data_IF_707992675232
#
_entry.id   IF_707992675232
#
_cell.length_a   1.000
_cell.length_b   1.000
_cell.length_c   1.000
_cell.angle_alpha   90.00
_cell.angle_beta   90.00
_cell.angle_gamma   90.00
#
_symmetry.space_group_name_H-M   'P 1'
#
loop_
_entity.id
_entity.type
_entity.pdbx_description
1 polymer ?
#
# COMPACT_ATOMS: atom_id res chain seq x y z
N UNK A 1 -19.65 -1.91 -13.08
CA UNK A 1 -19.36 -2.98 -13.58
C UNK A 1 -20.47 -4.44 -13.25
N UNK A 2 -20.53 -5.67 -13.95
CA UNK A 2 -20.98 -6.81 -13.45
C UNK A 2 -20.57 -7.07 -11.94
N UNK A 3 -21.37 -7.47 -11.50
CA UNK A 3 -21.44 -7.98 -9.82
C UNK A 3 -20.11 -8.77 -9.92
N UNK A 4 -20.47 -10.31 -10.23
CA UNK A 4 -18.75 -11.09 -10.91
C UNK A 4 -17.09 -10.32 -11.09
N UNK A 5 -17.75 -9.55 -12.18
CA UNK A 5 -16.25 -8.92 -12.56
C UNK A 5 -15.99 -7.91 -11.41
N UNK A 6 -16.37 -7.31 -10.70
CA UNK A 6 -16.02 -6.40 -9.18
C UNK A 6 -15.49 -6.99 -8.66
N UNK A 7 -16.28 -8.10 -8.34
CA UNK A 7 -15.23 -8.96 -7.11
C UNK A 7 -14.12 -10.15 -7.97
N UNK A 8 -14.25 -10.23 -8.80
CA UNK A 8 -12.66 -10.67 -9.43
C UNK A 8 -11.24 -9.16 -9.28
N UNK A 9 -11.93 -8.52 -9.26
CA UNK A 9 -11.08 -7.67 -9.23
C UNK A 9 -10.90 -7.02 -8.05
N UNK A 10 -11.72 -7.45 -7.15
CA UNK A 10 -11.39 -7.31 -5.42
C UNK A 10 -10.48 -8.31 -5.47
N UNK A 11 -10.58 -8.95 -5.44
CA UNK A 11 -10.02 -10.51 -5.39
C UNK A 11 -8.17 -10.14 -5.64
N UNK A 12 -8.32 -9.85 -6.92
CA UNK A 12 -6.93 -9.37 -7.19
C UNK A 12 -6.29 -8.44 -6.53
N UNK A 13 -6.78 -7.40 -5.82
CA UNK A 13 -7.24 -6.44 -5.06
C UNK A 13 -6.22 -7.15 -3.59
N UNK A 14 -6.83 -7.62 -3.46
CA UNK A 14 -6.36 -8.63 -1.97
C UNK A 14 -5.38 -9.23 -2.05
N UNK A 15 -5.33 -10.43 -3.10
CA UNK A 15 -3.89 -10.89 -3.53
C UNK A 15 -2.96 -10.37 -3.55
N UNK A 16 -2.62 -8.51 -3.67
CA UNK A 16 -2.06 -7.72 -4.33
C UNK A 16 -1.60 -7.29 -2.55
N UNK A 17 -2.27 -7.42 -1.45
CA UNK A 17 -2.11 -7.02 -0.45
C UNK A 17 -1.68 -8.07 0.31
N UNK A 18 -2.01 -9.35 0.47
CA UNK A 18 -1.54 -10.79 1.02
C UNK A 18 -0.32 -10.47 0.50
N UNK A 19 0.55 -10.39 -0.44
CA UNK A 19 2.01 -10.53 -1.45
C UNK A 19 2.37 -9.52 -1.06
N UNK A 20 1.98 -8.05 -0.60
CA UNK A 20 3.13 -6.92 -0.16
C UNK A 20 2.97 -7.24 1.47
N UNK A 21 1.75 -8.15 2.08
CA UNK A 21 1.91 -8.09 3.44
C UNK A 21 3.06 -9.51 4.24
N UNK A 22 3.03 -10.41 3.27
CA UNK A 22 4.09 -11.33 2.98
C UNK A 22 5.23 -11.21 2.60
N UNK A 23 5.59 -10.13 1.81
CA UNK A 23 7.10 -9.58 2.09
C UNK A 23 7.34 -8.69 3.04
N UNK A 24 6.71 -7.93 3.51
CA UNK A 24 7.01 -6.90 4.61
C UNK A 24 7.61 -7.78 6.03
N UNK A 25 6.73 -8.58 5.77
CA UNK A 25 6.90 -9.95 7.08
C UNK A 25 8.20 -10.83 7.23
N UNK A 26 8.24 -11.06 5.13
CA UNK A 26 10.17 -11.88 5.35
C UNK A 26 11.05 -11.00 5.78
N UNK A 27 11.15 -9.19 5.10
CA UNK A 27 11.49 -8.51 4.98
C UNK A 27 12.35 -8.46 6.70
N UNK A 28 10.86 -7.86 7.71
CA UNK A 28 11.33 -7.29 8.99
C UNK A 28 11.15 -8.61 9.39
N UNK A 29 10.71 -9.35 9.26
CA UNK A 29 10.76 -10.97 10.75
C UNK A 29 11.63 -11.53 10.48
N UNK A 30 12.50 -11.46 9.78
CA UNK A 30 13.62 -12.60 9.37
C UNK A 30 14.65 -11.55 8.86
N UNK A 31 15.51 -10.74 9.53
CA UNK A 31 16.59 -9.95 9.40
C UNK A 31 18.15 -10.95 8.84
N UNK A 32 17.74 -12.94 8.95
CA UNK A 32 18.68 -13.18 8.37
C UNK A 32 18.87 -13.68 6.74
N UNK A 33 19.34 -12.16 6.06
CA UNK A 33 20.09 -12.32 4.92
C UNK A 33 19.16 -12.71 3.92
N UNK A 34 18.44 -13.15 3.59
CA UNK A 34 17.42 -13.89 2.58
C UNK A 34 16.37 -13.01 1.68
N UNK A 35 16.31 -12.15 1.62
CA UNK A 35 15.01 -11.34 1.06
C UNK A 35 15.63 -11.20 -1.30
N UNK A 36 15.03 -12.04 -1.38
CA UNK A 36 14.94 -12.22 -2.88
C UNK A 36 14.88 -10.88 -3.63
N UNK A 37 13.70 -10.10 -3.52
CA UNK A 37 13.66 -8.66 -4.05
C UNK A 37 14.71 -7.95 -3.38
N UNK A 38 15.17 -7.61 -2.52
CA UNK A 38 15.61 -6.52 -2.14
C UNK A 38 17.63 -7.13 -3.04
N UNK A 39 18.03 -8.66 -2.68
CA UNK A 39 19.28 -9.00 -3.43
C UNK A 39 18.55 -8.25 -5.13
N UNK A 40 17.98 -8.51 -5.69
CA UNK A 40 17.74 -8.08 -7.18
C UNK A 40 17.45 -6.65 -7.30
N UNK A 41 17.08 -5.66 -6.14
CA UNK A 41 17.51 -4.20 -6.07
C UNK A 41 18.71 -3.99 -5.58
N UNK A 42 19.30 -4.58 -4.99
CA UNK A 42 20.48 -4.39 -4.57
C UNK A 42 21.84 -4.92 -5.66
N UNK A 43 21.39 -5.61 -6.39
CA UNK A 43 22.34 -6.54 -7.44
C UNK A 43 22.18 -5.46 -8.71
N UNK A 44 21.15 -4.77 -9.27
CA UNK A 44 20.72 -3.90 -10.48
C UNK A 44 21.14 -2.61 -9.96
N UNK A 45 21.34 -1.90 -8.07
CA UNK A 45 21.94 -0.69 -7.91
C UNK A 45 23.62 -1.00 -7.58
N UNK A 46 24.03 -2.20 -7.64
CA UNK A 46 25.98 -2.91 -7.60
C UNK A 46 25.79 -2.73 -9.01
N UNK A 47 25.44 -2.86 -9.90
CA UNK A 47 25.72 -3.00 -11.32
C UNK A 47 25.78 -1.54 -11.91
N UNK A 48 24.73 -0.77 -11.38
CA UNK A 48 24.66 0.72 -12.08
C UNK A 48 25.92 1.57 -11.04
N UNK A 49 26.12 1.23 -9.77
CA UNK A 49 27.07 2.05 -9.16
C UNK A 49 28.26 1.43 -8.68
N UNK A 50 28.89 0.55 -9.79
CA UNK A 50 29.98 -0.47 -10.01
C UNK A 50 31.14 1.10 -10.37
N UNK A 51 30.81 2.33 -10.44
CA UNK A 51 31.66 3.35 -10.59
C UNK A 51 31.71 4.57 -9.15
N UNK A 52 31.04 4.25 -8.63
CA UNK A 52 30.72 5.19 -7.76
C UNK A 52 31.69 4.62 -6.25
N UNK A 53 32.23 6.16 -6.05
CA UNK A 53 33.04 6.19 -4.87
C UNK A 53 32.53 5.88 -3.09
N UNK A 54 33.06 5.54 -2.25
CA UNK A 54 32.69 5.32 -1.27
C UNK A 54 31.41 6.27 -0.15
N UNK A 55 31.40 7.28 -0.30
CA UNK A 55 30.35 7.69 0.14
C UNK A 55 28.79 8.09 -0.90
N UNK A 56 28.86 7.24 -1.96
CA UNK A 56 27.77 6.94 -2.33
C UNK A 56 27.00 5.53 -1.91
N UNK A 57 28.32 4.81 -1.56
CA UNK A 57 27.87 3.14 -0.52
C UNK A 57 27.20 3.58 0.18
N UNK A 58 27.47 4.85 0.94
CA UNK A 58 26.56 4.91 2.37
C UNK A 58 25.42 5.51 2.50
N UNK A 59 25.16 6.06 1.60
CA UNK A 59 23.69 6.21 0.93
C UNK A 59 22.95 5.45 0.64
N UNK A 60 23.16 4.46 -0.15
CA UNK A 60 22.62 3.44 -1.20
C UNK A 60 21.59 2.60 -0.09
N UNK A 61 22.14 2.22 1.01
CA UNK A 61 21.81 1.43 1.96
C UNK A 61 20.33 2.31 2.47
N UNK A 62 20.36 3.41 3.33
CA UNK A 62 19.00 4.23 3.44
C UNK A 62 18.04 4.18 2.58
N UNK A 63 18.70 4.84 1.35
CA UNK A 63 17.85 5.00 -0.10
C UNK A 63 17.22 3.88 -0.03
N UNK A 64 18.01 2.59 -0.42
CA UNK A 64 17.19 1.39 -0.98
C UNK A 64 15.80 1.06 -0.01
N UNK A 65 15.73 1.43 1.04
CA UNK A 65 15.15 0.95 2.54
C UNK A 65 14.07 1.84 2.40
N UNK A 66 14.49 3.29 1.66
CA UNK A 66 12.79 4.22 1.68
C UNK A 66 12.00 3.76 0.60
N UNK A 67 13.07 3.77 -0.46
CA UNK A 67 11.97 2.77 -2.28
C UNK A 67 11.42 2.01 -1.76
N UNK A 68 11.90 0.72 -1.54
CA UNK A 68 11.45 -0.29 -0.66
C UNK A 68 10.23 -0.08 0.09
N UNK A 69 9.91 0.67 1.23
CA UNK A 69 8.96 1.24 2.09
C UNK A 69 8.15 1.90 0.61
N UNK A 70 8.49 2.67 0.57
CA UNK A 70 7.68 3.32 -0.75
C UNK A 70 7.18 2.56 -1.98
N UNK A 71 7.21 1.59 -2.05
CA UNK A 71 7.12 0.83 -2.97
C UNK A 71 5.78 -0.16 -2.15
N UNK A 72 5.96 -0.78 -0.86
CA UNK A 72 5.19 -1.31 -0.43
C UNK A 72 4.06 -0.18 -0.09
N UNK A 73 4.42 0.81 0.50
CA UNK A 73 3.01 1.81 0.48
C UNK A 73 2.42 1.84 -0.93
N UNK A 74 2.66 1.85 -1.96
CA UNK A 74 1.90 2.17 -3.21
C UNK A 74 1.37 0.93 -3.52
N UNK A 75 1.80 0.04 -3.44
CA UNK A 75 1.22 -1.54 -3.45
C UNK A 75 -0.06 -2.06 -2.62
N UNK A 76 0.07 -1.25 -1.14
CA UNK A 76 -0.80 -1.42 -0.56
C UNK A 76 -2.02 -0.65 -0.73
N UNK A 77 -1.56 0.56 -1.28
CA UNK A 77 -2.81 1.69 -1.60
C UNK A 77 -3.52 0.94 -3.17
N UNK A 78 -2.25 0.43 -4.35
CA UNK A 78 -2.98 -0.11 -5.49
C UNK A 78 -3.75 -1.21 -5.02
N UNK A 79 -3.57 -2.12 -4.11
CA UNK A 79 -4.61 -3.37 -3.82
C UNK A 79 -5.99 -3.06 -3.03
N UNK A 80 -6.11 -2.17 -2.02
CA UNK A 80 -7.34 -1.69 -1.56
C UNK A 80 -8.00 -0.40 -2.70
N UNK A 81 -7.32 -0.02 -3.11
CA UNK A 81 -7.96 0.92 -4.34
C UNK A 81 -8.50 -0.43 -5.14
N UNK A 82 -7.90 -1.05 -5.72
CA UNK A 82 -8.81 -2.35 -6.70
C UNK A 82 -9.85 -3.20 -5.33
N UNK A 83 -9.69 -3.26 -4.16
CA UNK A 83 -10.75 -3.54 -3.42
C UNK A 83 -12.07 -2.80 -3.41
N UNK A 84 -11.67 -1.83 -3.00
CA UNK A 84 -12.99 -0.51 -2.84
C UNK A 84 -13.69 -0.24 -4.51
N UNK A 85 -12.42 0.33 -5.91
CA UNK A 85 -13.39 0.39 -6.98
C UNK A 85 -14.34 -0.16 -7.35
N UNK A 86 -14.54 -1.18 -7.21
CA UNK A 86 -15.95 -1.99 -7.95
C UNK A 86 -16.95 -1.42 -7.14
N UNK A 87 -16.76 -1.28 -5.92
CA UNK A 87 -18.09 -1.23 -4.66
C UNK A 87 -18.22 0.74 -4.10
N UNK A 88 -17.37 1.20 -4.60
CA UNK A 88 -17.74 2.27 -4.80
C UNK A 88 -19.17 3.01 -5.18
N UNK A 89 -19.99 2.69 -6.32
CA UNK A 89 -21.21 2.83 -6.36
C UNK A 89 -22.41 2.73 -5.95
N UNK A 90 -22.07 1.50 -4.62
CA UNK A 90 -23.51 0.94 -4.15
C UNK A 90 -23.08 0.82 -2.57
N UNK A 91 -21.64 0.79 -2.23
CA UNK A 91 -21.83 0.60 -0.78
C UNK A 91 -20.36 1.57 -0.04
N UNK A 92 -20.72 2.50 -0.38
CA UNK A 92 -20.15 4.12 0.15
C UNK A 92 -21.41 4.93 -0.27
N UNK A 93 -21.13 5.95 1.05
CA UNK A 93 -22.01 7.18 1.21
C UNK A 93 -20.73 8.17 0.66
N UNK A 94 -21.62 9.23 0.51
CA UNK A 94 -20.59 10.44 -0.20
C UNK A 94 -21.28 11.99 0.78
N UNK A 95 -20.50 12.82 0.96
CA UNK A 95 -20.76 13.93 1.67
C UNK A 95 -21.87 14.57 0.57
N UNK A 96 -22.79 15.31 1.44
CA UNK A 96 -23.76 16.51 0.69
C UNK A 96 -23.61 17.24 -0.25
N UNK A 97 -21.90 17.37 -0.70
CA UNK A 97 -21.53 18.35 -1.08
C UNK A 97 -20.52 17.97 -2.40
N UNK A 98 -20.82 16.35 -2.56
CA UNK A 98 -20.36 15.75 -3.18
C UNK A 98 -21.10 14.90 -4.24
N UNK A 99 -20.76 15.07 -5.47
CA UNK A 99 -21.82 14.01 -6.44
C UNK A 99 -21.15 12.68 -6.07
N UNK A 100 -22.18 11.49 -6.15
CA UNK A 100 -21.89 10.44 -5.97
C UNK A 100 -21.84 10.10 -7.70
N UNK A 101 -22.32 10.34 -8.06
CA UNK A 101 -22.21 9.86 -9.70
C UNK A 101 -21.07 10.38 -10.54
N UNK A 102 -20.18 11.22 -10.01
CA UNK A 102 -18.79 11.59 -10.13
C UNK A 102 -17.93 10.93 -9.91
N UNK A 103 -18.14 10.35 -8.21
CA UNK A 103 -17.17 10.44 -7.74
C UNK A 103 -16.79 8.89 -7.37
N UNK A 104 -17.42 7.72 -8.56
CA UNK A 104 -17.53 6.44 -8.22
C UNK A 104 -16.31 5.98 -9.02
N UNK A 105 -15.05 6.66 -9.37
CA UNK A 105 -14.27 6.63 -10.30
C UNK A 105 -12.83 5.43 -9.35
N UNK A 106 -12.39 5.40 -9.98
CA UNK A 106 -10.59 4.28 -9.85
C UNK A 106 -9.87 5.21 -9.14
N UNK A 107 -9.56 6.67 -9.31
CA UNK A 107 -9.09 7.68 -8.67
C UNK A 107 -9.89 8.56 -7.50
N UNK A 108 -10.89 7.51 -6.83
CA UNK A 108 -11.90 7.82 -5.95
C UNK A 108 -11.19 6.51 -5.47
N UNK A 109 -11.01 5.50 -5.96
CA UNK A 109 -10.79 4.63 -5.18
C UNK A 109 -8.80 4.80 -4.12
N UNK A 110 -8.54 5.10 -5.26
CA UNK A 110 -7.29 5.52 -4.89
C UNK A 110 -7.30 6.41 -3.71
N UNK A 111 -7.66 7.90 -3.83
CA UNK A 111 -7.99 8.67 -2.85
C UNK A 111 -8.13 8.23 -1.57
N UNK A 112 -9.04 7.39 -1.57
CA UNK A 112 -10.13 7.32 -0.38
C UNK A 112 -9.03 5.69 0.48
N UNK A 113 -8.16 5.19 -0.46
CA UNK A 113 -6.91 4.54 0.29
C UNK A 113 -5.94 5.19 0.68
N UNK A 114 -5.68 6.09 0.11
CA UNK A 114 -4.46 7.03 0.48
C UNK A 114 -5.01 7.68 2.04
N UNK A 115 -6.17 8.13 1.76
CA UNK A 115 -6.74 8.81 3.27
C UNK A 115 -6.74 8.11 4.08
N UNK A 116 -7.11 6.47 4.10
CA UNK A 116 -7.36 5.67 4.95
C UNK A 116 -5.88 4.93 5.33
N UNK A 117 -4.81 4.35 4.50
CA UNK A 117 -3.79 4.25 5.07
C UNK A 117 -2.44 5.18 5.67
N UNK A 118 -2.89 6.52 5.14
CA UNK A 118 -2.43 7.27 6.27
C UNK A 118 -2.89 7.85 7.33
N UNK A 119 -4.19 6.99 7.89
CA UNK A 119 -5.08 7.40 8.88
C UNK A 119 -5.13 8.61 8.94
N UNK A 120 -5.83 9.44 7.77
CA UNK A 120 -6.36 10.90 7.84
C UNK A 120 -7.99 10.86 7.98
N UNK A 121 -8.71 9.78 7.14
CA UNK A 121 -9.90 9.77 7.60
C UNK A 121 -10.90 10.76 7.15
N UNK A 122 -10.53 11.51 6.02
CA UNK A 122 -11.53 13.10 6.07
C UNK A 122 -12.86 12.74 5.95
N UNK A 123 -13.42 11.47 6.14
CA UNK A 123 -15.32 11.44 6.00
C UNK A 123 -15.85 11.74 5.17
N UNK A 124 -14.95 12.10 4.16
CA UNK A 124 -15.99 12.82 2.71
C UNK A 124 -16.39 11.61 1.80
N UNK A 125 -15.79 10.32 1.86
CA UNK A 125 -16.16 9.07 1.71
C UNK A 125 -16.19 8.06 2.89
N UNK A 126 -17.40 7.43 2.92
CA UNK A 126 -17.33 6.81 3.70
C UNK A 126 -17.82 5.16 3.74
N UNK A 127 -17.95 4.38 4.53
CA UNK A 127 -17.80 2.96 4.26
C UNK A 127 -19.84 2.56 4.87
N UNK A 128 -20.57 2.34 3.73
CA UNK A 128 -22.00 2.19 4.04
C UNK A 128 -22.24 0.81 4.09
N UNK A 129 -21.74 -0.25 3.49
CA UNK A 129 -22.03 -1.54 3.93
C UNK A 129 -20.92 -2.45 4.83
N UNK A 130 -21.87 -3.05 5.63
CA UNK A 130 -21.69 -3.66 6.84
C UNK A 130 -20.01 -4.58 7.25
N UNK A 131 -19.34 -5.15 6.01
CA UNK A 131 -18.42 -5.65 5.48
C UNK A 131 -17.25 -4.46 5.39
N UNK A 132 -17.24 -3.36 4.37
CA UNK A 132 -16.83 -2.16 4.13
C UNK A 132 -16.06 -1.62 5.54
N UNK A 133 -17.56 -1.44 6.46
CA UNK A 133 -17.20 -0.88 7.27
C UNK A 133 -15.60 -1.91 8.03
N UNK A 134 -15.58 -2.83 8.06
CA UNK A 134 -14.29 -3.76 8.65
C UNK A 134 -12.99 -3.42 7.93
N UNK A 135 -13.48 -3.51 6.75
CA UNK A 135 -12.19 -3.54 6.02
C UNK A 135 -11.35 -2.52 6.28
N UNK A 136 -12.10 -0.95 6.22
CA UNK A 136 -11.50 0.35 5.74
C UNK A 136 -10.65 0.64 7.27
N UNK A 137 -11.16 0.04 8.20
CA UNK A 137 -10.43 0.19 9.43
C UNK A 137 -9.36 -0.67 9.70
N UNK A 138 -9.26 -2.09 9.08
CA UNK A 138 -8.28 -2.67 8.90
C UNK A 138 -7.13 -2.46 7.81
N UNK A 139 -7.70 -1.96 7.03
CA UNK A 139 -6.35 -1.22 6.00
C UNK A 139 -5.36 0.01 6.96
N UNK A 140 -6.41 0.92 7.53
CA UNK A 140 -5.50 1.34 8.43
C UNK A 140 -4.34 0.95 9.33
N UNK A 141 -5.04 -0.01 10.31
CA UNK A 141 -4.52 -0.50 11.16
C UNK A 141 -2.86 -0.93 10.68
N UNK A 142 -3.17 -1.65 9.03
CA UNK A 142 -2.06 -2.37 8.17
C UNK A 142 -0.98 -0.96 7.82
N UNK A 143 -1.70 0.50 7.55
CA UNK A 143 -1.02 1.66 7.34
C UNK A 143 -0.48 2.31 8.28
N UNK A 144 -0.86 1.91 9.44
CA UNK A 144 0.07 2.65 11.16
C UNK A 144 1.03 1.22 11.18
N UNK A 145 0.72 -0.22 10.94
CA UNK A 145 1.82 -0.98 11.42
C UNK A 145 2.93 -1.13 10.04
N UNK A 146 2.88 -0.46 9.13
CA UNK A 146 3.77 -0.03 7.75
C UNK A 146 4.87 0.88 8.30
N UNK A 147 4.02 1.83 8.79
CA UNK A 147 4.32 3.47 9.24
C UNK A 147 5.76 2.50 10.33
N UNK A 148 5.17 2.12 11.63
CA UNK A 148 6.04 2.03 12.79
C UNK A 148 7.03 0.82 12.70
N UNK A 149 6.83 0.19 11.55
CA UNK A 149 7.33 -0.64 10.90
C UNK A 149 8.65 -0.27 10.33
N UNK A 150 8.41 0.72 9.39
CA UNK A 150 9.60 1.80 8.36
C UNK A 150 10.64 2.44 9.32
N UNK A 151 10.08 3.14 10.41
CA UNK A 151 10.66 4.04 11.39
C UNK A 151 11.43 3.05 12.63
N UNK A 152 10.61 1.81 12.76
CA UNK A 152 11.72 1.20 13.90
C UNK A 152 12.69 0.80 12.78
N UNK A 153 12.95 -0.04 11.60
CA UNK A 153 13.89 -0.41 10.88
C UNK A 153 14.86 0.54 10.49
N UNK A 154 14.51 2.13 10.08
CA UNK A 154 15.14 3.35 10.12
C UNK A 154 16.29 3.27 11.87
N UNK A 155 15.33 3.44 12.76
CA UNK A 155 16.42 3.66 13.81
C UNK A 155 17.72 2.44 14.15
N UNK A 156 17.47 1.49 13.80
CA UNK A 156 18.19 0.24 13.63
C UNK A 156 19.72 0.55 13.20
N UNK A 157 19.38 1.67 11.21
CA UNK A 157 20.36 1.76 10.46
C UNK A 157 21.12 2.31 10.92
#
# INVERSE_FOLDING_TARGET
>A
MSGGVGWLVSLAGAGLVVAVLRDVFRTLWQPSGRGKVSRWLTAGLWRLAGRADGRLAAVTGPLALALVAALWTMTIILGWALIYWPHLPSGFSYGASLNAAERAGFLDAVYLSVVTVATLGFGDIVPADGWLRIAAPLEAVLGFTLLTSVVSWISQV
#
